data_IF_430194058116
#
_entry.id   IF_430194058116
#
_cell.length_a   1.000
_cell.length_b   1.000
_cell.length_c   1.000
_cell.angle_alpha   90.00
_cell.angle_beta   90.00
_cell.angle_gamma   90.00
#
_symmetry.space_group_name_H-M   'P 1'
#
loop_
_entity.id
_entity.type
_entity.pdbx_description
1 polymer ?
#
# COMPACT_ATOMS: atom_id res chain seq x y z
N UNK A 1 -12.15 -9.84 -17.54
CA UNK A 1 -11.13 -8.87 -17.33
C UNK A 1 -10.21 -10.03 -16.36
N UNK A 2 -8.67 -10.11 -17.15
CA UNK A 2 -7.64 -11.05 -16.01
C UNK A 2 -6.67 -9.64 -15.87
N UNK A 3 -6.53 -9.79 -14.40
CA UNK A 3 -5.56 -8.48 -13.40
C UNK A 3 -4.11 -8.81 -13.97
N UNK A 4 -3.91 -10.15 -14.57
CA UNK A 4 -2.30 -9.75 -15.07
C UNK A 4 -2.26 -9.15 -16.04
N UNK A 5 -3.72 -8.88 -17.09
CA UNK A 5 -3.54 -8.21 -18.14
C UNK A 5 -3.17 -6.40 -17.97
N UNK A 6 -3.86 -6.05 -16.98
CA UNK A 6 -3.54 -4.84 -16.81
C UNK A 6 -2.59 -4.27 -15.84
N UNK A 7 -1.94 -5.74 -14.62
CA UNK A 7 -0.73 -5.32 -14.38
C UNK A 7 0.09 -5.24 -15.37
N UNK A 8 0.41 -5.98 -16.87
CA UNK A 8 1.12 -5.73 -17.42
C UNK A 8 1.04 -4.50 -18.34
N UNK A 9 -0.04 -4.06 -18.43
CA UNK A 9 -0.12 -2.91 -19.40
C UNK A 9 0.59 -1.38 -18.62
N UNK A 10 0.44 -1.67 -17.14
CA UNK A 10 0.84 -0.74 -16.43
C UNK A 10 1.91 -0.93 -16.45
N UNK A 11 2.94 -1.88 -16.20
CA UNK A 11 4.56 -2.26 -16.23
C UNK A 11 5.03 -1.57 -17.54
N UNK A 12 4.24 -2.27 -18.52
CA UNK A 12 4.67 -1.84 -20.25
C UNK A 12 4.77 -0.02 -20.25
N UNK A 13 3.88 0.50 -19.77
CA UNK A 13 3.80 2.30 -20.11
C UNK A 13 4.99 2.66 -19.29
N UNK A 14 4.96 2.17 -17.72
CA UNK A 14 6.09 2.48 -16.79
C UNK A 14 7.68 2.67 -17.31
N UNK A 15 8.00 1.32 -18.23
CA UNK A 15 9.45 0.79 -18.73
C UNK A 15 9.01 1.38 -20.09
N UNK A 16 8.50 2.01 -20.97
CA UNK A 16 8.86 3.19 -21.97
C UNK A 16 9.04 4.80 -21.84
N UNK A 17 8.34 5.59 -20.55
CA UNK A 17 8.48 6.74 -20.44
C UNK A 17 9.19 7.40 -19.36
N UNK A 18 9.70 6.09 -18.38
CA UNK A 18 10.57 6.73 -17.11
C UNK A 18 9.92 7.90 -16.08
N UNK A 19 8.50 8.09 -16.24
CA UNK A 19 7.72 8.89 -15.63
C UNK A 19 6.33 8.38 -15.38
N UNK A 20 5.92 8.83 -14.16
CA UNK A 20 4.45 8.37 -13.62
C UNK A 20 3.73 9.49 -14.51
N UNK A 21 2.57 9.10 -15.41
CA UNK A 21 1.94 9.80 -16.41
C UNK A 21 1.21 11.18 -15.25
N UNK A 22 1.25 12.56 -15.70
CA UNK A 22 1.16 13.62 -14.96
C UNK A 22 -0.50 13.68 -14.20
N UNK A 23 -1.09 12.94 -14.66
CA UNK A 23 -2.18 12.50 -14.43
C UNK A 23 -2.61 11.25 -14.02
N UNK A 24 -2.40 10.07 -12.41
CA UNK A 24 -2.95 9.24 -12.62
C UNK A 24 -4.61 9.14 -12.45
N UNK A 25 -4.60 7.85 -13.91
CA UNK A 25 -6.09 7.84 -13.87
C UNK A 25 -6.91 7.69 -12.80
N UNK A 26 -8.41 8.18 -12.33
CA UNK A 26 -8.99 7.96 -11.78
C UNK A 26 -9.37 6.43 -10.69
N UNK A 27 -9.52 5.69 -11.73
CA UNK A 27 -9.63 4.12 -11.90
C UNK A 27 -8.02 3.37 -11.03
N UNK A 28 -7.26 4.62 -11.30
CA UNK A 28 -5.82 3.73 -10.87
C UNK A 28 -6.07 4.11 -8.69
N UNK A 29 -6.44 5.75 -9.04
CA UNK A 29 -6.88 6.12 -7.58
C UNK A 29 -7.56 5.15 -6.46
N UNK A 30 -8.29 4.71 -7.54
CA UNK A 30 -9.67 4.14 -6.89
C UNK A 30 -8.78 2.56 -6.24
N UNK A 31 -8.02 2.13 -7.11
CA UNK A 31 -7.70 0.95 -6.33
C UNK A 31 -6.24 0.54 -5.86
N UNK A 32 -5.83 1.66 -5.89
CA UNK A 32 -4.54 2.34 -5.03
C UNK A 32 -5.36 2.28 -3.34
N UNK A 33 -6.84 3.49 -3.29
CA UNK A 33 -7.05 3.46 -1.73
C UNK A 33 -7.81 2.12 -1.23
N UNK A 34 -8.37 1.45 -2.31
CA UNK A 34 -8.74 0.13 -2.21
C UNK A 34 -7.68 -0.61 -1.47
N UNK A 35 -6.37 -1.06 -2.00
CA UNK A 35 -5.60 -1.90 -1.86
C UNK A 35 -4.76 -0.97 -0.68
N UNK A 36 -5.01 0.16 -0.46
CA UNK A 36 -4.11 0.54 0.74
C UNK A 36 -5.41 0.68 1.94
N UNK A 37 -6.56 0.96 1.79
CA UNK A 37 -7.68 0.35 3.51
C UNK A 37 -7.90 -0.74 3.70
N UNK A 38 -7.23 -1.77 2.38
CA UNK A 38 -7.16 -3.46 2.82
C UNK A 38 -5.71 -3.84 3.41
N UNK A 39 -5.04 -3.16 3.09
CA UNK A 39 -3.00 -3.14 3.92
C UNK A 39 -3.55 -2.65 5.68
N UNK A 40 -4.35 -1.37 5.54
CA UNK A 40 -4.50 -0.98 6.96
C UNK A 40 -5.09 -1.52 7.83
N UNK A 41 -6.06 -1.81 7.33
CA UNK A 41 -6.71 -3.28 8.01
C UNK A 41 -6.32 -4.32 8.40
N UNK A 42 -5.22 -4.90 7.55
CA UNK A 42 -4.53 -5.93 7.93
C UNK A 42 -2.86 -5.40 8.94
N UNK A 43 -3.00 -3.89 8.79
CA UNK A 43 -2.17 -3.59 10.10
C UNK A 43 -2.15 -3.60 11.23
N UNK A 44 -3.93 -2.92 11.51
CA UNK A 44 -4.36 -2.85 12.60
C UNK A 44 -4.53 -3.92 13.51
N UNK A 45 -5.07 -5.34 12.37
CA UNK A 45 -4.99 -6.36 12.73
C UNK A 45 -3.48 -7.03 13.62
N UNK A 46 -2.91 -6.69 12.87
CA UNK A 46 -1.20 -7.31 13.40
C UNK A 46 -1.08 -6.52 14.80
N UNK A 47 -1.49 -5.31 14.58
CA UNK A 47 -0.91 -4.40 15.93
C UNK A 47 -2.21 -4.46 17.31
N UNK A 48 -3.19 -5.06 17.13
CA UNK A 48 -4.07 -5.28 17.88
C UNK A 48 -3.69 -6.67 18.22
N UNK A 49 -3.02 -7.26 17.84
CA UNK A 49 -2.54 -8.56 18.44
C UNK A 49 -1.04 -8.31 19.44
N UNK A 50 -0.20 -7.40 18.85
CA UNK A 50 1.17 -6.93 19.03
C UNK A 50 0.96 -5.66 19.06
N UNK A 51 0.52 -4.94 20.05
CA UNK A 51 0.71 -3.57 20.16
C UNK A 51 2.20 -2.70 19.94
N UNK A 52 3.50 -3.46 20.93
CA UNK A 52 4.78 -3.62 20.83
C UNK A 52 5.34 -3.92 19.56
N UNK A 53 4.82 -3.88 18.71
CA UNK A 53 5.40 -4.81 17.13
C UNK A 53 6.57 -3.71 17.00
N UNK A 54 7.92 -3.49 16.45
CA UNK A 54 8.41 -2.65 15.97
C UNK A 54 7.95 -2.35 14.00
N UNK A 55 8.21 -1.04 13.73
CA UNK A 55 8.23 -1.12 12.42
C UNK A 55 8.78 -1.59 11.24
N UNK A 56 9.91 -2.18 11.70
CA UNK A 56 10.89 -3.16 11.39
C UNK A 56 10.14 -4.68 10.71
N UNK A 57 9.33 -5.26 12.19
CA UNK A 57 9.08 -6.33 11.99
C UNK A 57 7.76 -6.22 11.43
N UNK A 58 6.45 -5.33 11.51
CA UNK A 58 5.54 -4.80 10.46
C UNK A 58 5.65 -4.75 9.57
N UNK A 59 6.90 -4.15 8.76
CA UNK A 59 7.11 -4.40 7.64
C UNK A 59 7.64 -5.63 6.68
N UNK A 60 8.34 -6.04 8.02
CA UNK A 60 8.37 -8.17 7.60
C UNK A 60 7.34 -8.66 7.33
N UNK A 61 6.36 -8.48 8.28
CA UNK A 61 4.90 -9.26 8.30
C UNK A 61 4.23 -8.76 7.04
N UNK A 62 3.88 -7.89 6.89
CA UNK A 62 2.98 -6.87 6.03
C UNK A 62 3.88 -6.96 4.63
N UNK A 63 4.89 -7.51 4.39
CA UNK A 63 5.81 -7.89 3.13
C UNK A 63 6.33 -6.23 2.47
N UNK A 64 6.19 -5.04 3.17
CA UNK A 64 6.23 -3.79 2.77
C UNK A 64 7.68 -3.00 3.14
N UNK A 65 8.08 -2.23 2.39
CA UNK A 65 8.98 -1.15 2.26
C UNK A 65 9.02 -1.00 3.83
N UNK A 66 10.00 -0.57 4.57
CA UNK A 66 9.82 -0.14 6.23
C UNK A 66 9.49 1.34 6.43
N UNK A 67 9.09 2.16 5.00
CA UNK A 67 8.39 3.63 4.74
C UNK A 67 6.91 3.17 4.89
N UNK A 68 6.68 2.25 4.65
CA UNK A 68 5.18 1.72 4.42
C UNK A 68 4.79 1.15 5.69
N UNK A 69 5.41 0.56 6.37
CA UNK A 69 5.10 0.30 8.08
C UNK A 69 4.96 1.50 8.57
N UNK A 70 6.22 2.39 8.60
CA UNK A 70 5.88 3.43 9.20
C UNK A 70 4.70 4.31 8.85
N UNK A 71 4.80 4.51 7.48
CA UNK A 71 3.07 5.47 7.31
C UNK A 71 1.99 4.45 8.16
N UNK A 72 1.68 3.41 7.78
CA UNK A 72 0.44 2.62 8.13
C UNK A 72 0.38 2.93 9.60
N UNK A 73 1.46 2.79 10.44
CA UNK A 73 1.19 3.19 12.16
C UNK A 73 0.90 4.38 11.88
N UNK A 74 1.36 5.52 11.52
CA UNK A 74 1.20 7.20 11.69
C UNK A 74 -0.35 6.94 11.37
N UNK A 75 -0.84 6.47 10.35
CA UNK A 75 -2.39 6.61 9.53
C UNK A 75 -3.12 5.93 10.84
N UNK A 76 -2.88 4.83 11.13
CA UNK A 76 -3.55 3.82 12.14
C UNK A 76 -3.24 4.90 13.39
N UNK A 77 -2.27 5.56 13.95
CA UNK A 77 -2.54 6.37 15.27
C UNK A 77 -3.40 7.94 14.94
N UNK A 78 -3.14 7.91 13.75
CA UNK A 78 -4.14 9.53 13.64
C UNK A 78 -5.78 9.00 13.49
N UNK A 79 -6.07 8.03 13.27
CA UNK A 79 -7.94 7.67 13.09
C UNK A 79 -8.21 7.04 14.36
N UNK A 80 -7.13 7.24 15.43
CA UNK A 80 -7.79 6.24 16.74
C UNK A 80 -7.66 7.62 17.35
N UNK A 81 -7.50 9.04 17.33
CA UNK A 81 -7.32 10.71 17.81
C UNK A 81 -9.11 10.66 17.47
#
# INVERSE_FOLDING_TARGET
MDPRSVCRAMVSTVSETETLPEEVPEGLKLLFEEWLDELLAEAQKVLQKEPHLSDRELARRLRVPLEGATYLRHRLLLRQS
#
